data_IF_908454054518
#
_entry.id   IF_908454054518
#
_cell.length_a   1.000
_cell.length_b   1.000
_cell.length_c   1.000
_cell.angle_alpha   90.00
_cell.angle_beta   90.00
_cell.angle_gamma   90.00
#
_symmetry.space_group_name_H-M   'P 1'
#
loop_
_entity.id
_entity.type
_entity.pdbx_description
1 polymer ?
#
# COMPACT_ATOMS: atom_id res chain seq x y z
N UNK A 1 -9.76 -3.87 9.09
CA UNK A 1 -8.68 -3.04 9.84
C UNK A 1 -8.86 -1.65 8.91
N UNK A 2 -8.47 -0.55 9.39
CA UNK A 2 -8.31 0.78 8.92
C UNK A 2 -7.37 1.35 9.08
N UNK A 3 -6.92 2.90 8.23
CA UNK A 3 -5.89 3.53 8.55
C UNK A 3 -6.15 5.03 9.04
N UNK A 4 -5.35 5.74 9.77
CA UNK A 4 -6.08 6.77 10.40
C UNK A 4 -4.81 8.12 10.07
N UNK A 5 -5.29 8.94 9.80
CA UNK A 5 -4.01 9.92 9.91
C UNK A 5 -3.57 10.41 10.91
N UNK A 6 -3.01 11.30 10.92
CA UNK A 6 -2.56 12.31 12.41
C UNK A 6 -3.34 12.93 13.16
N UNK A 7 -4.73 13.32 12.49
CA UNK A 7 -5.85 13.60 12.93
C UNK A 7 -7.03 12.64 13.49
N UNK A 8 -6.30 11.52 13.55
CA UNK A 8 -7.26 10.45 13.65
C UNK A 8 -8.44 10.03 12.61
N UNK A 9 -8.60 10.52 11.63
CA UNK A 9 -9.70 10.10 10.59
C UNK A 9 -9.15 9.42 9.58
N UNK A 10 -9.70 8.71 9.32
CA UNK A 10 -9.63 7.70 7.65
C UNK A 10 -9.61 8.48 6.58
N UNK A 11 -8.74 8.33 5.67
CA UNK A 11 -8.23 9.50 5.11
C UNK A 11 -8.16 8.96 3.12
N UNK A 12 -8.32 7.55 3.17
CA UNK A 12 -7.82 6.13 2.44
C UNK A 12 -8.85 5.12 2.08
N UNK A 13 -9.36 4.18 1.29
CA UNK A 13 -10.02 2.71 0.92
C UNK A 13 -8.75 2.33 1.04
N UNK A 14 -8.28 1.37 2.35
CA UNK A 14 -7.52 0.73 2.72
C UNK A 14 -7.34 -0.64 2.14
N UNK A 15 -8.46 -1.03 1.38
CA UNK A 15 -8.39 -2.33 0.31
C UNK A 15 -7.65 -2.03 -1.42
N UNK A 16 -7.33 -0.78 -1.29
CA UNK A 16 -6.98 -0.33 -2.91
C UNK A 16 -4.98 -0.66 -2.72
N UNK A 17 -5.08 -0.92 -4.14
CA UNK A 17 -3.72 -1.01 -4.10
C UNK A 17 -2.36 -0.40 -3.69
N UNK A 18 -1.55 -0.90 -3.01
CA UNK A 18 -0.48 -0.08 -2.27
C UNK A 18 -0.06 1.37 -2.85
N UNK A 19 -0.03 1.66 -4.02
CA UNK A 19 0.67 2.39 -4.73
C UNK A 19 -0.74 3.79 -4.58
N UNK A 20 -2.29 3.42 -5.11
CA UNK A 20 -3.23 4.22 -4.11
C UNK A 20 -2.82 4.73 -2.76
N UNK A 21 -2.54 3.48 -2.14
CA UNK A 21 -2.83 4.18 -0.58
C UNK A 21 -1.26 4.80 -0.34
N UNK A 22 0.12 4.60 -0.97
CA UNK A 22 0.93 5.74 -0.63
C UNK A 22 0.76 6.52 -1.53
N UNK A 23 0.12 7.20 -2.65
CA UNK A 23 -0.26 8.03 -2.88
C UNK A 23 -0.84 9.28 -2.19
N UNK A 24 -2.32 8.56 -1.35
CA UNK A 24 -3.07 8.90 -0.28
C UNK A 24 -2.52 9.67 0.72
N UNK A 25 -1.18 8.89 1.16
CA UNK A 25 -0.49 9.30 1.93
C UNK A 25 0.19 10.58 1.64
N UNK A 26 0.57 10.77 0.60
CA UNK A 26 1.43 12.19 0.17
C UNK A 26 0.34 13.21 0.00
N UNK A 27 -1.20 13.03 -0.56
CA UNK A 27 -2.10 14.23 -0.78
C UNK A 27 -1.96 15.10 0.31
N UNK A 28 -1.65 14.80 1.81
CA UNK A 28 -1.63 16.01 2.72
C UNK A 28 -0.42 15.26 3.57
N UNK A 29 0.14 16.41 4.16
CA UNK A 29 0.78 16.22 5.43
C UNK A 29 0.15 15.43 6.31
N UNK A 30 -0.39 15.87 7.05
CA UNK A 30 -1.41 14.37 8.24
C UNK A 30 -1.22 13.22 7.82
N UNK A 31 -1.37 12.94 6.78
CA UNK A 31 -1.49 11.28 6.24
C UNK A 31 -0.11 10.95 6.01
N UNK A 32 0.69 11.54 6.68
CA UNK A 32 2.02 10.61 7.01
C UNK A 32 3.25 11.15 7.74
N UNK A 33 3.47 10.33 8.66
CA UNK A 33 2.91 9.43 8.99
C UNK A 33 1.38 8.63 9.25
N UNK A 34 1.20 7.86 9.10
CA UNK A 34 -0.08 7.28 9.22
C UNK A 34 -0.10 5.99 10.32
N UNK A 35 -1.26 5.47 10.69
CA UNK A 35 -1.49 4.16 11.87
C UNK A 35 -2.93 3.34 11.17
N UNK A 36 -2.19 2.46 11.07
CA UNK A 36 -2.77 1.00 10.48
C UNK A 36 -3.69 0.28 11.66
N UNK A 37 -4.82 0.19 11.74
CA UNK A 37 -5.56 -0.27 13.28
C UNK A 37 -6.15 -1.64 12.89
N UNK A 38 -6.30 -2.93 14.04
CA UNK A 38 -7.30 -3.80 14.15
C UNK A 38 -7.47 -4.08 15.56
N UNK A 39 -8.36 -5.00 15.42
CA UNK A 39 -8.61 -5.30 17.48
C UNK A 39 -8.45 -6.77 17.13
N UNK A 40 -8.46 -7.54 17.83
CA UNK A 40 -8.05 -8.74 18.54
C UNK A 40 -8.42 -10.14 17.83
N UNK A 41 -9.58 -9.38 16.96
CA UNK A 41 -9.90 -10.96 16.21
C UNK A 41 -9.13 -10.68 14.87
N UNK A 42 -9.28 -9.66 14.54
CA UNK A 42 -7.91 -9.58 13.29
C UNK A 42 -7.00 -9.81 13.29
N UNK A 43 -6.15 -9.29 14.08
CA UNK A 43 -4.78 -9.47 14.91
C UNK A 43 -4.67 -11.21 14.87
N UNK A 44 -5.36 -11.60 15.59
CA UNK A 44 -5.40 -12.96 15.66
C UNK A 44 -5.22 -13.74 14.21
N UNK A 45 -6.23 -13.63 13.65
CA UNK A 45 -6.15 -14.17 12.13
C UNK A 45 -5.48 -13.69 10.73
N UNK A 46 -5.27 -12.35 10.88
CA UNK A 46 -4.35 -11.89 10.07
C UNK A 46 -2.85 -11.27 9.95
N UNK A 47 -2.88 -11.01 11.57
CA UNK A 47 -1.48 -10.22 11.93
C UNK A 47 -1.87 -8.61 11.54
N UNK A 48 -0.68 -8.02 11.45
CA UNK A 48 -0.47 -7.03 11.20
C UNK A 48 0.93 -6.17 10.91
N UNK A 49 1.34 -5.96 9.85
CA UNK A 49 2.80 -5.89 9.07
C UNK A 49 3.81 -6.86 10.04
N UNK A 50 5.01 -6.92 10.90
CA UNK A 50 5.88 -7.99 10.99
C UNK A 50 5.14 -8.86 12.08
N UNK A 51 3.94 -8.16 12.54
CA UNK A 51 3.17 -8.95 13.72
C UNK A 51 2.47 -9.93 13.31
N UNK A 52 2.43 -11.16 13.43
CA UNK A 52 2.23 -12.53 12.84
C UNK A 52 0.31 -12.85 12.86
N UNK A 53 -0.65 -13.71 12.61
CA UNK A 53 -1.25 -13.76 13.48
C UNK A 53 -0.97 -15.05 14.41
N UNK A 54 -1.94 -15.62 15.10
CA UNK A 54 -2.12 -16.88 16.55
C UNK A 54 -1.84 -17.95 15.68
N UNK A 55 -0.99 -18.69 16.35
CA UNK A 55 -0.76 -18.74 18.00
C UNK A 55 0.85 -18.11 17.26
N UNK A 56 1.56 -17.13 17.19
CA UNK A 56 2.93 -16.15 17.36
C UNK A 56 2.60 -15.49 18.36
N UNK A 57 3.54 -15.54 18.78
CA UNK A 57 3.79 -14.62 20.27
C UNK A 57 4.23 -13.12 19.29
N UNK A 58 3.76 -11.78 19.82
CA UNK A 58 4.41 -10.80 19.32
C UNK A 58 4.71 -9.76 20.35
N UNK A 59 4.83 -10.18 21.80
CA UNK A 59 5.09 -9.57 22.65
C UNK A 59 6.42 -8.45 22.39
N UNK A 60 7.67 -9.35 21.49
CA UNK A 60 8.60 -8.52 21.28
C UNK A 60 8.41 -7.54 21.06
N UNK A 61 7.61 -7.75 19.21
CA UNK A 61 7.14 -6.33 18.75
C UNK A 61 6.29 -5.05 19.50
N UNK A 62 5.72 -5.57 20.57
CA UNK A 62 5.03 -4.63 21.37
C UNK A 62 6.02 -3.72 22.60
N UNK A 63 7.13 -4.71 22.77
CA UNK A 63 8.51 -4.16 23.75
C UNK A 63 8.91 -3.46 23.09
N UNK A 64 9.25 -3.34 21.52
CA UNK A 64 10.37 -2.70 20.97
C UNK A 64 9.38 -1.54 20.06
N UNK A 65 8.59 -1.67 20.99
CA UNK A 65 6.83 -0.04 19.93
C UNK A 65 6.83 -0.37 18.37
N UNK A 66 6.88 -1.22 18.07
CA UNK A 66 6.65 -1.00 16.66
C UNK A 66 5.02 -1.63 16.35
N UNK A 67 4.40 -2.65 17.16
CA UNK A 67 3.10 -2.73 17.60
C UNK A 67 2.62 -2.40 18.69
N UNK A 68 1.97 -1.61 18.73
CA UNK A 68 1.01 -0.47 19.96
C UNK A 68 -0.10 -1.75 19.74
N UNK A 69 -0.17 -1.78 21.34
CA UNK A 69 -1.35 -2.87 21.87
C UNK A 69 -2.39 -1.80 23.58
N UNK A 70 -3.30 -1.89 23.31
CA UNK A 70 -4.28 -1.29 24.51
C UNK A 70 -5.29 -1.71 24.47
N UNK A 71 -6.30 -2.13 25.72
CA UNK A 71 -7.38 -2.61 25.83
C UNK A 71 -8.78 -1.26 25.61
N UNK A 72 -8.19 -0.61 25.56
CA UNK A 72 -9.42 0.77 24.51
C UNK A 72 -8.89 1.28 23.92
N UNK A 73 -9.69 1.93 22.76
CA UNK A 73 -9.01 2.99 21.73
C UNK A 73 -8.61 4.02 22.19
N UNK A 74 -8.93 4.90 23.36
CA UNK A 74 -8.82 5.89 24.41
C UNK A 74 -6.94 5.59 24.61
N UNK A 75 -7.16 4.59 25.08
CA UNK A 75 -5.44 4.30 25.79
C UNK A 75 -4.94 3.88 24.20
N UNK A 76 -5.40 3.41 23.10
CA UNK A 76 -4.51 3.06 22.11
C UNK A 76 -4.29 4.73 21.26
N UNK A 77 -5.26 5.33 21.31
CA UNK A 77 -4.92 6.89 20.82
C UNK A 77 -3.83 7.54 21.96
N UNK A 78 -3.76 7.91 23.16
CA UNK A 78 -2.69 7.78 24.13
C UNK A 78 -1.16 7.61 23.37
N UNK A 79 -1.28 6.23 23.58
CA UNK A 79 0.11 5.70 22.80
C UNK A 79 0.71 5.76 21.59
N UNK A 80 -0.50 6.17 20.76
CA UNK A 80 -0.46 6.76 19.19
C UNK A 80 0.07 8.56 19.31
N UNK A 81 -0.17 9.00 20.47
CA UNK A 81 -0.23 10.31 20.27
C UNK A 81 -1.47 11.09 19.28
N UNK A 82 -2.19 10.63 19.56
CA UNK A 82 -3.88 10.92 18.57
C UNK A 82 -5.15 11.58 19.54
N UNK A 83 -5.49 12.20 19.20
CA UNK A 83 -6.88 12.61 19.76
C UNK A 83 -8.05 11.21 19.92
N UNK A 84 -8.49 11.16 21.37
CA UNK A 84 -8.57 9.80 21.89
C UNK A 84 -10.93 10.05 21.43
N UNK A 85 -11.09 11.26 21.44
CA UNK A 85 -12.32 11.48 20.99
C UNK A 85 -12.43 11.22 19.72
N UNK A 86 -11.73 12.19 18.73
CA UNK A 86 -11.58 11.23 17.43
C UNK A 86 -11.42 10.48 16.61
N UNK A 87 -10.14 9.40 17.29
CA UNK A 87 -10.18 8.14 17.03
C UNK A 87 -11.32 7.39 17.54
N UNK A 88 -12.24 7.57 18.45
CA UNK A 88 -13.41 6.82 18.92
C UNK A 88 -14.52 6.97 18.13
N UNK A 89 -14.85 8.56 17.56
CA UNK A 89 -16.01 8.47 16.56
C UNK A 89 -15.41 7.72 15.37
N UNK A 90 -14.07 8.10 14.85
CA UNK A 90 -14.26 7.27 13.77
C UNK A 90 -14.18 5.98 13.52
N UNK A 91 -13.72 5.30 14.77
CA UNK A 91 -14.10 3.69 14.56
C UNK A 91 -15.34 3.41 14.77
N UNK A 92 -16.41 4.26 15.57
CA UNK A 92 -17.69 4.12 15.55
C UNK A 92 -17.93 4.29 14.35
N UNK A 93 -18.18 5.52 13.38
CA UNK A 93 -18.87 5.74 11.98
C UNK A 93 -18.41 4.52 11.15
N UNK A 94 -17.09 3.36 10.92
CA UNK A 94 -16.68 2.83 10.49
C UNK A 94 -17.36 1.47 11.16
N UNK A 95 -17.45 1.31 11.65
CA UNK A 95 -18.10 0.01 12.46
C UNK A 95 -19.78 -0.09 12.30
N UNK A 96 -20.17 1.44 11.95
CA UNK A 96 -21.80 1.39 11.70
C UNK A 96 -21.90 1.00 9.93
N UNK A 97 -21.05 1.14 9.40
CA UNK A 97 -20.84 0.93 8.13
C UNK A 97 -20.68 -0.60 7.83
N UNK A 98 -19.45 -0.86 8.72
CA UNK A 98 -19.07 -1.98 8.18
C UNK A 98 -19.89 -3.44 8.69
N UNK A 99 -20.86 -3.25 9.52
CA UNK A 99 -22.31 -4.12 10.30
C UNK A 99 -23.01 -3.92 9.13
N UNK A 100 -23.33 -3.24 7.66
CA UNK A 100 -23.83 -3.20 7.01
C UNK A 100 -23.26 -3.64 5.86
N UNK A 101 -21.69 -4.29 5.75
CA UNK A 101 -21.16 -4.63 4.34
C UNK A 101 -20.88 -3.27 3.78
N UNK A 102 -20.88 -2.03 4.17
CA UNK A 102 -20.78 -0.74 3.47
C UNK A 102 -19.66 -0.62 4.19
N UNK A 103 -19.13 1.06 2.92
CA UNK A 103 -17.87 1.94 3.28
C UNK A 103 -18.70 3.01 2.85
N UNK A 104 -19.42 4.59 3.85
CA UNK A 104 -19.63 4.88 2.56
C UNK A 104 -18.81 6.24 2.78
N UNK A 105 -17.64 6.25 3.26
CA UNK A 105 -16.46 7.27 3.18
C UNK A 105 -15.75 7.05 2.09
N UNK A 106 -15.02 5.85 1.66
CA UNK A 106 -14.25 5.38 0.73
C UNK A 106 -14.21 4.28 -0.31
N UNK A 107 -15.93 3.54 0.36
CA UNK A 107 -16.14 2.70 -0.97
C UNK A 107 -15.33 1.60 -0.80
N UNK A 108 -14.45 1.14 0.00
CA UNK A 108 -13.21 -0.18 0.90
C UNK A 108 -14.93 -1.72 0.71
N UNK A 109 -14.12 -2.51 -0.32
CA UNK A 109 -15.01 -3.24 -0.69
C UNK A 109 -16.23 -3.72 -2.08
N UNK A 110 -16.04 -2.19 -2.53
CA UNK A 110 -16.85 -1.54 -3.49
C UNK A 110 -16.85 -2.30 -4.74
N UNK A 111 -15.43 -2.48 -5.08
CA UNK A 111 -15.02 -3.25 -6.14
C UNK A 111 -14.76 -4.61 -5.98
N UNK A 112 -14.15 -5.38 -7.47
CA UNK A 112 -14.06 -6.67 -7.38
C UNK A 112 -12.58 -6.81 -6.94
N UNK A 113 -11.82 -6.02 -7.14
CA UNK A 113 -10.18 -5.44 -6.79
C UNK A 113 -10.14 -5.74 -5.13
N UNK A 114 -10.99 -5.17 -4.01
CA UNK A 114 -10.92 -4.90 -2.79
C UNK A 114 -11.17 -6.42 -2.43
N UNK A 115 -12.65 -7.10 -3.33
CA UNK A 115 -12.79 -8.31 -2.40
C UNK A 115 -12.45 -9.43 -2.87
N UNK A 116 -11.53 -9.85 -3.92
CA UNK A 116 -10.47 -10.66 -4.05
C UNK A 116 -10.24 -10.47 -3.22
N UNK A 117 -9.16 -9.52 -2.51
CA UNK A 117 -7.83 -10.06 -1.47
C UNK A 117 -8.71 -9.62 -0.36
N UNK A 118 -10.07 -9.61 0.22
CA UNK A 118 -11.07 -9.57 1.20
C UNK A 118 -10.88 -11.19 1.72
N UNK A 119 -11.48 -10.89 3.59
CA UNK A 119 -11.52 -12.50 3.39
C UNK A 119 -12.90 -12.87 3.06
N UNK A 120 -12.98 -14.06 2.12
CA UNK A 120 -14.31 -14.82 1.45
C UNK A 120 -15.24 -15.00 2.62
N UNK A 121 -14.34 -15.34 3.91
CA UNK A 121 -15.43 -16.13 4.99
C UNK A 121 -16.14 -14.92 5.95
N UNK A 122 -15.89 -13.96 5.87
CA UNK A 122 -16.35 -12.81 5.95
C UNK A 122 -17.82 -12.10 5.48
N UNK A 123 -18.57 -11.70 6.16
CA UNK A 123 -20.33 -11.19 5.54
C UNK A 123 -20.72 -10.34 6.86
N UNK A 124 -20.91 -9.09 6.00
CA UNK A 124 -21.89 -8.84 4.78
C UNK A 124 -20.69 -8.78 3.18
N UNK A 125 -19.82 -8.47 3.68
CA UNK A 125 -18.79 -8.11 3.04
C UNK A 125 -17.21 -8.75 3.47
N UNK A 126 -16.77 -8.96 2.06
CA UNK A 126 -15.20 -9.62 2.64
C UNK A 126 -14.04 -8.63 3.09
N UNK A 127 -13.95 -7.29 2.64
CA UNK A 127 -13.22 -6.17 3.08
C UNK A 127 -13.72 -5.58 4.69
N UNK A 128 -14.92 -5.73 5.06
CA UNK A 128 -15.51 -4.92 5.86
C UNK A 128 -15.90 -5.53 7.07
N UNK A 129 -14.79 -5.50 7.93
CA UNK A 129 -15.13 -6.33 9.51
C UNK A 129 -15.16 -5.00 10.63
N UNK A 130 -15.96 -5.00 11.50
CA UNK A 130 -16.33 -4.03 12.01
C UNK A 130 -15.02 -4.19 13.57
N UNK A 131 -14.21 -3.53 14.13
CA UNK A 131 -13.14 -3.23 15.39
C UNK A 131 -14.21 -3.63 16.61
N UNK A 132 -14.14 -4.42 17.25
CA UNK A 132 -14.83 -4.51 17.96
C UNK A 132 -14.46 -5.33 19.47
N UNK A 133 -13.72 -6.13 19.05
CA UNK A 133 -12.74 -6.99 19.79
C UNK A 133 -11.63 -6.21 20.71
N UNK A 134 -11.18 -6.03 22.32
CA UNK A 134 -10.28 -5.68 22.54
C UNK A 134 -9.59 -7.13 23.03
N UNK A 135 -8.12 -6.78 22.91
CA UNK A 135 -7.41 -5.70 22.74
C UNK A 135 -6.97 -4.78 21.67
N UNK A 136 -7.44 -3.48 21.27
CA UNK A 136 -6.59 -3.29 19.59
C UNK A 136 -5.48 -3.33 19.60
N UNK A 137 -4.89 -2.77 18.33
CA UNK A 137 -3.62 -2.79 17.95
C UNK A 137 -3.42 -1.87 16.51
N UNK A 138 -2.31 -1.34 16.76
CA UNK A 138 -1.90 -0.29 15.92
C UNK A 138 -0.53 -0.53 15.29
N UNK A 139 0.11 0.36 14.34
CA UNK A 139 1.31 -0.13 13.64
C UNK A 139 1.45 1.03 13.26
N UNK A 140 2.82 2.03 13.24
CA UNK A 140 3.23 3.33 12.11
C UNK A 140 3.18 3.04 10.98
N UNK A 141 2.54 3.28 10.01
CA UNK A 141 3.31 3.01 8.11
C UNK A 141 3.68 4.97 7.96
N UNK A 142 4.80 4.62 7.00
CA UNK A 142 5.68 5.47 6.60
C UNK A 142 5.61 5.15 5.40
N UNK A 143 5.73 6.92 4.00
CA UNK A 143 5.19 5.90 3.00
C UNK A 143 6.82 5.62 2.51
N UNK A 144 6.96 4.84 1.66
CA UNK A 144 7.97 3.72 1.66
C UNK A 144 7.92 3.72 -0.23
N UNK A 145 8.63 3.65 -1.16
CA UNK A 145 9.14 3.39 -2.52
C UNK A 145 9.47 1.97 -3.25
N UNK A 146 9.49 1.45 -4.32
CA UNK A 146 9.68 -0.14 -4.69
C UNK A 146 10.73 0.13 -5.86
N UNK A 147 11.09 1.17 -6.09
CA UNK A 147 11.47 2.37 -7.26
C UNK A 147 10.88 3.01 -7.84
N UNK A 148 11.90 3.83 -8.74
CA UNK A 148 11.29 5.11 -9.32
C UNK A 148 10.86 4.18 -10.69
N UNK A 149 9.96 6.11 -11.06
CA UNK A 149 9.16 5.38 -12.22
C UNK A 149 9.82 6.49 -13.38
N UNK A 150 10.54 7.52 -12.94
CA UNK A 150 11.53 8.03 -13.94
C UNK A 150 12.98 8.04 -14.04
N UNK A 151 13.51 7.88 -15.60
CA UNK A 151 14.52 7.25 -16.09
C UNK A 151 14.98 8.25 -17.12
N UNK A 152 16.13 7.09 -17.75
CA UNK A 152 16.66 7.67 -19.44
C UNK A 152 15.52 7.20 -20.29
N UNK A 153 15.05 8.57 -21.27
CA UNK A 153 14.37 8.19 -22.18
C UNK A 153 14.79 7.49 -23.22
N UNK A 154 14.13 6.55 -23.72
CA UNK A 154 14.53 5.34 -24.32
C UNK A 154 13.43 5.26 -25.82
N UNK A 155 14.12 4.37 -27.07
CA UNK A 155 13.22 4.30 -28.23
C UNK A 155 12.19 2.72 -27.76
N UNK A 156 11.49 2.55 -28.73
CA UNK A 156 10.58 1.15 -29.17
C UNK A 156 11.78 0.09 -28.40
N UNK A 157 13.29 0.16 -29.24
CA UNK A 157 14.01 -0.83 -28.84
C UNK A 157 15.11 -0.29 -27.78
N UNK A 158 14.77 0.27 -26.71
CA UNK A 158 15.42 0.36 -25.37
C UNK A 158 16.71 1.34 -25.25
N UNK A 159 16.81 1.42 -26.73
CA UNK A 159 18.13 2.40 -27.21
C UNK A 159 17.92 4.04 -26.22
N UNK A 160 18.61 4.48 -25.49
CA UNK A 160 18.45 5.81 -24.43
C UNK A 160 18.77 6.88 -25.62
N UNK A 161 17.72 7.98 -25.53
CA UNK A 161 18.06 9.41 -26.77
C UNK A 161 18.49 10.62 -25.78
N UNK A 162 19.22 11.02 -26.46
CA UNK A 162 20.07 12.42 -25.91
C UNK A 162 18.60 13.41 -25.94
N UNK A 163 19.28 14.53 -25.70
CA UNK A 163 18.69 15.84 -25.36
C UNK A 163 17.64 16.14 -26.50
N UNK A 164 18.13 15.76 -27.62
CA UNK A 164 17.75 16.17 -28.97
C UNK A 164 16.68 15.20 -29.56
N UNK A 165 16.40 14.04 -28.62
CA UNK A 165 15.72 12.89 -29.36
C UNK A 165 16.50 11.61 -30.01
N UNK A 166 18.01 12.15 -30.52
CA UNK A 166 18.75 10.89 -31.05
C UNK A 166 18.91 9.94 -30.53
N UNK A 167 19.06 8.54 -30.85
CA UNK A 167 19.36 7.87 -30.24
C UNK A 167 20.93 7.63 -29.61
N UNK A 168 21.85 7.42 -28.62
CA UNK A 168 22.78 7.00 -28.22
C UNK A 168 23.13 5.75 -28.75
N UNK A 169 24.16 6.01 -29.58
CA UNK A 169 24.98 4.34 -30.30
C UNK A 169 25.63 3.59 -29.16
N UNK A 170 25.25 2.57 -29.00
CA UNK A 170 25.76 1.25 -28.19
C UNK A 170 25.07 1.36 -26.57
N UNK A 171 24.09 2.68 -26.18
CA UNK A 171 23.83 2.53 -24.56
C UNK A 171 22.45 2.29 -24.96
N UNK A 172 21.89 1.28 -24.15
CA UNK A 172 20.80 1.05 -23.78
C UNK A 172 20.40 1.08 -22.29
N UNK A 173 18.88 0.90 -22.25
CA UNK A 173 18.38 1.20 -20.83
C UNK A 173 17.06 0.44 -20.67
N UNK A 174 17.31 -0.46 -19.62
CA UNK A 174 15.38 -1.03 -19.11
C UNK A 174 15.36 -1.12 -17.55
N UNK A 175 14.10 -1.80 -17.55
CA UNK A 175 13.69 -1.89 -16.09
C UNK A 175 13.22 -0.39 -15.49
N UNK A 176 14.33 -0.46 -14.15
CA UNK A 176 13.77 1.23 -13.64
C UNK A 176 14.57 2.23 -14.04
N UNK A 177 16.12 1.63 -14.79
CA UNK A 177 16.69 2.65 -15.38
C UNK A 177 16.08 3.68 -16.59
N UNK A 178 14.89 3.10 -17.09
CA UNK A 178 14.38 3.30 -18.12
C UNK A 178 12.92 4.38 -17.02
N UNK A 179 12.87 5.38 -18.42
CA UNK A 179 11.35 6.28 -18.46
C UNK A 179 10.34 5.41 -18.47
N UNK A 180 9.68 5.16 -17.14
CA UNK A 180 8.52 4.18 -17.56
C UNK A 180 7.29 4.48 -17.94
N UNK A 181 7.40 4.22 -19.15
CA UNK A 181 5.97 3.42 -20.05
C UNK A 181 4.54 4.19 -19.51
N UNK A 182 4.79 3.54 -18.41
CA UNK A 182 3.51 3.90 -16.76
C UNK A 182 3.55 4.98 -16.62
N UNK A 183 4.23 6.18 -16.71
CA UNK A 183 4.13 7.43 -16.29
C UNK A 183 3.66 7.38 -15.12
N UNK A 184 4.31 6.77 -14.00
CA UNK A 184 4.19 6.74 -12.36
C UNK A 184 2.89 5.97 -12.05
N UNK A 185 2.39 5.52 -13.01
CA UNK A 185 0.76 4.77 -12.55
C UNK A 185 1.55 3.11 -12.32
N UNK A 186 0.60 2.51 -11.76
CA UNK A 186 0.46 1.16 -11.72
C UNK A 186 -0.66 0.25 -11.38
N UNK A 187 -0.74 0.18 -12.92
CA UNK A 187 -1.99 -0.96 -13.18
C UNK A 187 -2.27 -2.07 -13.00
N UNK A 188 -1.12 -2.97 -12.71
CA UNK A 188 -1.00 -4.12 -12.09
C UNK A 188 0.09 -5.05 -11.37
N UNK A 189 0.02 -6.22 -10.81
CA UNK A 189 1.00 -6.76 -10.56
C UNK A 189 2.35 -6.77 -11.59
N UNK A 190 3.47 -7.17 -11.43
CA UNK A 190 4.62 -7.27 -12.59
C UNK A 190 4.87 -6.07 -13.03
N UNK A 191 4.12 -4.96 -13.33
CA UNK A 191 4.72 -3.66 -13.99
C UNK A 191 5.76 -3.49 -14.16
N UNK A 192 6.83 -3.83 -13.12
CA UNK A 192 8.20 -3.49 -13.66
C UNK A 192 9.13 -4.57 -14.28
N UNK A 193 8.63 -5.83 -13.62
CA UNK A 193 9.36 -6.64 -14.18
C UNK A 193 9.10 -7.54 -15.83
N UNK A 194 7.32 -7.40 -16.26
CA UNK A 194 7.16 -7.27 -17.32
C UNK A 194 8.19 -6.78 -18.36
N UNK A 195 8.29 -4.75 -18.58
CA UNK A 195 8.40 -4.33 -19.38
C UNK A 195 9.93 -4.66 -18.63
N UNK A 196 10.77 -4.62 -18.07
CA UNK A 196 12.39 -4.83 -17.67
C UNK A 196 12.61 -6.15 -18.89
N UNK A 197 11.67 -7.32 -18.84
CA UNK A 197 12.46 -8.87 -19.57
C UNK A 197 11.68 -8.21 -21.16
N UNK A 198 10.98 -7.59 -21.47
CA UNK A 198 10.46 -7.92 -22.97
C UNK A 198 11.45 -6.56 -23.44
N UNK A 199 12.19 -4.69 -22.83
CA UNK A 199 13.12 -4.27 -23.40
C UNK A 199 14.28 -4.92 -23.07
N UNK A 200 14.71 -5.71 -22.37
CA UNK A 200 15.53 -6.24 -22.43
C UNK A 200 15.72 -7.20 -23.52
N UNK A 201 14.64 -8.00 -23.99
CA UNK A 201 15.15 -8.62 -25.16
C UNK A 201 15.11 -8.25 -26.32
N UNK A 202 14.03 -6.84 -26.28
CA UNK A 202 14.00 -5.98 -27.64
C UNK A 202 15.74 -5.69 -27.58
N UNK A 203 16.27 -4.97 -27.02
CA UNK A 203 17.60 -4.19 -26.57
C UNK A 203 18.49 -5.33 -27.32
N UNK A 204 18.48 -6.75 -26.88
CA UNK A 204 19.62 -7.67 -26.70
C UNK A 204 19.09 -8.17 -28.70
N UNK A 205 17.72 -7.64 -29.13
CA UNK A 205 17.53 -8.09 -30.68
C UNK A 205 18.07 -6.95 -31.53
N UNK A 206 18.20 -5.88 -31.03
CA UNK A 206 18.80 -4.93 -31.51
C UNK A 206 19.79 -4.69 -31.74
N UNK A 207 20.81 -4.70 -30.25
CA UNK A 207 22.30 -5.15 -30.79
C UNK A 207 22.93 -6.17 -31.67
N UNK A 208 21.89 -7.40 -31.49
CA UNK A 208 22.57 -8.52 -32.54
C UNK A 208 22.08 -8.38 -34.18
N UNK A 209 21.25 -7.66 -34.64
CA UNK A 209 21.04 -6.73 -35.47
C UNK A 209 21.86 -5.81 -36.37
N UNK A 210 22.55 -4.94 -35.53
CA UNK A 210 23.15 -3.96 -35.03
C UNK A 210 24.61 -4.05 -35.26
N UNK A 211 24.88 -5.17 -34.32
CA UNK A 211 26.67 -5.33 -34.43
C UNK A 211 27.19 -5.63 -35.70
N UNK A 212 27.92 -5.05 -36.30
CA UNK A 212 28.96 -5.19 -37.10
C UNK A 212 30.41 -5.51 -36.38
N UNK A 213 30.31 -6.83 -37.17
CA UNK A 213 31.82 -7.92 -37.13
C UNK A 213 32.75 -7.21 -37.81
#
# INVERSE_FOLDING_TARGET
>A
MIAVNQRAVRFVNESSSYHHFASAMQDAAENAPCFLLCDAQAMKRYGLGLARPAPVNNDALVAAGYLHKADTLAALAQQLGLDAQTLSETVARYNRDAAQGVDREFAKGGNSYNRAMGDPGHQPDACNAPLLSAPFYAIKLYTGDLGTSRGLVTTADAQVVNTQGNPIPGLYAVGNDMDSLMAGTYPGPGITLGPGLTFGYLAACHLAQHSTH
#
